data_IF_381401529697
#
_entry.id   IF_381401529697
#
_cell.length_a   1.000
_cell.length_b   1.000
_cell.length_c   1.000
_cell.angle_alpha   90.00
_cell.angle_beta   90.00
_cell.angle_gamma   90.00
#
_symmetry.space_group_name_H-M   'P 1'
#
loop_
_entity.id
_entity.type
_entity.pdbx_description
1 polymer ?
#
# COMPACT_ATOMS: atom_id res chain seq x y z
N UNK A 1 -5.44 -78.23 -25.13
CA UNK A 1 -5.97 -77.89 -24.16
C UNK A 1 -4.80 -77.12 -23.39
N UNK A 2 -4.94 -75.72 -23.51
CA UNK A 2 -4.12 -74.80 -23.03
C UNK A 2 -5.29 -73.39 -22.41
N UNK A 3 -5.21 -72.87 -21.25
CA UNK A 3 -5.61 -71.42 -21.31
C UNK A 3 -5.31 -71.25 -19.81
N UNK A 4 -3.39 -70.64 -19.60
CA UNK A 4 -3.28 -69.93 -18.46
C UNK A 4 -4.28 -68.56 -18.52
N UNK A 5 -4.82 -68.38 -17.20
CA UNK A 5 -5.07 -67.00 -16.65
C UNK A 5 -4.66 -66.36 -16.37
N UNK A 6 -3.98 -65.48 -17.02
CA UNK A 6 -2.98 -64.25 -16.09
C UNK A 6 -3.95 -63.15 -16.11
N UNK A 7 -4.63 -62.52 -15.00
CA UNK A 7 -5.78 -61.26 -15.20
C UNK A 7 -4.65 -60.13 -14.74
N UNK A 8 -4.74 -59.72 -16.17
CA UNK A 8 -4.18 -57.80 -15.90
C UNK A 8 -4.69 -57.10 -15.41
N UNK A 9 -4.99 -56.42 -14.00
CA UNK A 9 -5.73 -55.26 -14.08
C UNK A 9 -5.12 -54.26 -14.08
N UNK A 10 -5.85 -53.66 -15.30
CA UNK A 10 -5.29 -52.22 -15.76
C UNK A 10 -6.00 -51.04 -15.06
N UNK A 11 -5.14 -50.47 -14.28
CA UNK A 11 -5.37 -49.18 -13.16
C UNK A 11 -5.00 -48.10 -14.36
N UNK A 12 -6.10 -47.83 -14.91
CA UNK A 12 -6.38 -46.42 -15.85
C UNK A 12 -6.43 -45.14 -14.42
N UNK A 13 -5.45 -44.98 -14.32
CA UNK A 13 -5.12 -43.58 -14.03
C UNK A 13 -5.46 -42.64 -14.77
N UNK A 14 -6.73 -41.77 -14.87
CA UNK A 14 -7.11 -40.98 -15.39
C UNK A 14 -6.42 -39.53 -14.16
N UNK A 15 -5.20 -38.63 -15.15
CA UNK A 15 -5.05 -37.67 -14.78
C UNK A 15 -5.42 -36.33 -15.35
N UNK A 16 -6.07 -35.92 -15.43
CA UNK A 16 -6.67 -34.43 -15.32
C UNK A 16 -6.45 -33.80 -14.71
N UNK A 17 -4.99 -33.19 -15.95
CA UNK A 17 -4.71 -31.79 -15.86
C UNK A 17 -5.44 -31.21 -16.09
N UNK A 18 -6.26 -30.20 -15.51
CA UNK A 18 -7.31 -28.80 -15.69
C UNK A 18 -6.32 -27.90 -15.22
N UNK A 19 -5.28 -27.83 -16.31
CA UNK A 19 -5.10 -26.19 -16.26
C UNK A 19 -5.52 -25.62 -15.80
N UNK A 20 -5.12 -24.64 -14.99
CA UNK A 20 -6.39 -23.64 -14.43
C UNK A 20 -6.99 -22.67 -16.02
N UNK A 21 -7.84 -21.48 -15.90
CA UNK A 21 -7.92 -20.92 -16.62
C UNK A 21 -6.75 -20.21 -16.94
N UNK A 22 -6.85 -19.96 -17.88
CA UNK A 22 -5.76 -18.39 -18.31
C UNK A 22 -6.58 -17.78 -18.14
N UNK A 23 -6.70 -16.54 -16.79
CA UNK A 23 -7.12 -15.54 -16.71
C UNK A 23 -6.11 -14.43 -17.13
N UNK A 24 -6.11 -14.12 -18.40
CA UNK A 24 -5.32 -13.08 -19.06
C UNK A 24 -5.59 -11.79 -18.13
N UNK A 25 -4.46 -10.99 -17.89
CA UNK A 25 -4.96 -9.73 -17.05
C UNK A 25 -6.26 -9.10 -17.18
N UNK A 26 -6.99 -9.54 -15.80
CA UNK A 26 -8.22 -8.93 -15.98
C UNK A 26 -7.91 -7.76 -16.17
N UNK A 27 -9.09 -7.02 -16.58
CA UNK A 27 -8.69 -5.70 -17.00
C UNK A 27 -9.32 -5.03 -15.84
N UNK A 28 -8.54 -4.49 -14.88
CA UNK A 28 -8.78 -3.82 -13.53
C UNK A 28 -9.25 -2.30 -13.91
N UNK A 29 -10.63 -2.54 -13.67
CA UNK A 29 -11.29 -1.31 -13.53
C UNK A 29 -10.96 -0.19 -13.26
N UNK A 30 -9.70 0.00 -12.16
CA UNK A 30 -9.26 1.07 -11.01
C UNK A 30 -7.64 1.02 -11.99
N UNK A 31 -7.68 2.14 -12.66
CA UNK A 31 -5.73 2.95 -12.77
C UNK A 31 -5.38 3.15 -11.62
N UNK A 32 -4.31 2.33 -11.21
CA UNK A 32 -3.61 2.98 -10.12
C UNK A 32 -2.05 3.78 -10.60
N UNK A 33 -2.05 4.16 -12.00
CA UNK A 33 -0.43 4.66 -12.50
C UNK A 33 -0.01 5.54 -12.04
N UNK A 34 -1.53 6.43 -11.72
CA UNK A 34 -1.29 8.11 -10.82
C UNK A 34 -0.96 7.75 -9.91
N UNK A 35 -1.37 7.19 -8.85
CA UNK A 35 -1.60 7.14 -7.22
C UNK A 35 0.02 6.02 -7.14
N UNK A 36 0.58 5.15 -8.03
CA UNK A 36 1.93 4.84 -8.45
C UNK A 36 2.97 5.81 -8.28
N UNK A 37 2.29 6.67 -9.49
CA UNK A 37 3.79 8.01 -9.26
C UNK A 37 3.62 8.60 -8.43
N UNK A 38 2.96 8.86 -7.52
CA UNK A 38 3.18 10.03 -6.78
C UNK A 38 4.01 9.06 -5.30
N UNK A 39 3.95 7.54 -5.30
CA UNK A 39 4.19 7.22 -4.02
C UNK A 39 5.88 7.07 -3.99
N UNK A 40 6.66 7.19 -2.93
CA UNK A 40 7.53 7.36 -2.96
C UNK A 40 8.23 6.50 -1.42
N UNK A 41 9.48 5.81 -1.16
CA UNK A 41 10.14 5.05 -0.30
C UNK A 41 10.91 5.54 -0.33
N UNK A 42 11.51 5.99 1.72
CA UNK A 42 12.88 6.23 1.60
C UNK A 42 13.46 6.09 3.10
N UNK A 43 14.43 5.93 3.54
CA UNK A 43 15.07 5.02 4.75
C UNK A 43 14.94 6.15 5.58
N UNK A 44 14.63 5.80 6.81
CA UNK A 44 14.79 6.84 8.26
C UNK A 44 15.44 6.24 9.28
N UNK A 45 16.76 6.04 9.61
CA UNK A 45 17.23 5.04 10.44
C UNK A 45 17.02 2.81 9.44
N UNK A 46 16.43 2.33 10.64
CA UNK A 46 16.65 1.22 9.94
C UNK A 46 15.00 1.14 8.95
N UNK A 47 14.14 2.21 9.44
CA UNK A 47 12.55 1.74 8.91
C UNK A 47 12.51 2.52 7.42
N UNK A 48 12.00 1.71 6.58
CA UNK A 48 11.61 2.33 5.59
C UNK A 48 9.94 2.76 5.36
N UNK A 49 9.66 4.15 5.24
CA UNK A 49 8.89 4.75 5.24
C UNK A 49 8.44 5.11 3.71
N UNK A 50 7.05 4.85 3.38
CA UNK A 50 5.94 4.91 2.55
C UNK A 50 5.37 6.15 2.58
N UNK A 51 5.45 7.07 1.39
CA UNK A 51 4.80 8.56 1.50
C UNK A 51 3.65 8.35 0.00
N UNK A 52 3.03 9.48 0.04
CA UNK A 52 2.47 9.93 -1.24
C UNK A 52 2.23 11.98 -0.91
N UNK A 53 2.76 11.94 -2.37
CA UNK A 53 3.05 13.34 -2.55
C UNK A 53 1.45 14.04 -2.76
N UNK A 54 1.93 15.21 -2.15
CA UNK A 54 0.56 15.83 -1.96
C UNK A 54 0.52 17.09 -3.71
N UNK A 55 1.70 17.42 -3.31
CA UNK A 55 2.16 19.23 -3.79
C UNK A 55 2.75 18.10 -5.17
N UNK A 56 1.88 18.19 -6.98
CA UNK A 56 2.85 18.09 -8.02
C UNK A 56 1.79 18.77 -9.01
N UNK A 57 2.35 19.30 -9.94
CA UNK A 57 2.25 20.27 -11.04
C UNK A 57 2.06 19.25 -11.73
N UNK A 58 1.14 19.31 -13.06
CA UNK A 58 1.00 18.65 -14.20
C UNK A 58 1.77 19.54 -15.08
N UNK A 59 1.79 18.58 -16.62
CA UNK A 59 2.07 17.33 -16.66
C UNK A 59 2.75 16.56 -16.39
N UNK A 60 4.04 16.78 -15.98
CA UNK A 60 4.32 15.20 -15.35
C UNK A 60 4.25 15.02 -13.68
N UNK A 61 3.36 15.55 -13.17
CA UNK A 61 3.05 15.48 -11.83
C UNK A 61 4.73 15.37 -11.07
N UNK A 62 5.66 16.21 -11.10
CA UNK A 62 7.03 16.68 -10.75
C UNK A 62 6.69 16.90 -9.16
N UNK A 63 7.24 16.28 -8.25
CA UNK A 63 6.68 16.86 -6.44
C UNK A 63 7.56 18.47 -6.74
N UNK A 64 6.61 19.29 -6.04
CA UNK A 64 7.04 21.03 -5.68
C UNK A 64 6.84 21.29 -4.44
N UNK A 65 6.35 20.27 -3.70
CA UNK A 65 6.32 20.43 -2.19
C UNK A 65 5.80 21.87 -1.57
N UNK A 66 5.27 22.27 -0.79
CA UNK A 66 5.28 23.67 0.24
C UNK A 66 6.34 24.00 1.17
N UNK A 67 6.26 24.92 1.67
CA UNK A 67 7.60 25.76 2.66
C UNK A 67 6.85 25.50 3.78
N UNK A 68 6.02 25.87 3.94
CA UNK A 68 5.04 26.32 5.15
C UNK A 68 4.19 24.98 5.55
N UNK A 69 3.88 23.41 4.37
CA UNK A 69 3.40 22.03 5.22
C UNK A 69 4.31 20.83 4.48
N UNK A 70 4.84 20.78 3.79
CA UNK A 70 6.12 20.03 3.17
C UNK A 70 5.85 19.22 2.07
N UNK A 71 6.09 17.92 2.23
CA UNK A 71 6.13 17.78 0.53
C UNK A 71 4.87 16.27 0.79
N UNK A 72 4.47 15.53 1.98
CA UNK A 72 3.86 14.61 2.32
C UNK A 72 2.78 14.98 3.35
N UNK A 73 1.66 14.07 3.89
CA UNK A 73 0.78 14.19 5.13
C UNK A 73 0.17 13.18 5.23
N UNK A 74 0.27 12.51 6.53
CA UNK A 74 -0.73 11.97 7.48
C UNK A 74 -2.21 12.22 6.40
N UNK A 75 -2.88 12.63 6.02
CA UNK A 75 -4.20 13.04 5.90
C UNK A 75 -4.06 11.88 4.62
N UNK A 76 -2.91 12.08 3.42
CA UNK A 76 -2.73 11.45 2.38
C UNK A 76 -2.70 9.91 2.06
N UNK A 77 -1.57 9.43 3.16
CA UNK A 77 -1.06 8.36 3.41
C UNK A 77 -1.80 7.65 4.18
N UNK A 78 -2.65 7.94 4.87
CA UNK A 78 -3.69 7.17 6.04
C UNK A 78 -4.77 6.96 4.41
N UNK A 79 -5.17 7.54 3.69
CA UNK A 79 -6.19 7.50 2.56
C UNK A 79 -5.80 6.37 1.67
N UNK A 80 -4.63 6.64 1.05
CA UNK A 80 -3.42 5.38 0.66
C UNK A 80 -3.46 4.13 1.32
N UNK A 81 -3.69 4.46 2.61
CA UNK A 81 -3.17 2.71 3.36
C UNK A 81 -4.55 2.48 3.00
N UNK A 82 -5.82 2.81 3.14
CA UNK A 82 -6.94 1.98 3.52
C UNK A 82 -7.40 1.48 1.72
N UNK A 83 -6.72 2.56 1.13
CA UNK A 83 -6.93 1.80 -0.15
C UNK A 83 -6.40 0.80 -0.67
N UNK A 84 -4.86 0.67 -0.33
CA UNK A 84 -4.12 -0.60 -0.36
C UNK A 84 -4.30 -1.44 0.46
N UNK A 85 -4.94 -1.38 1.63
CA UNK A 85 -5.61 -2.64 2.28
C UNK A 85 -6.75 -3.44 1.58
N UNK A 86 -7.36 -2.25 1.10
CA UNK A 86 -8.84 -3.06 0.97
C UNK A 86 -8.62 -3.67 -0.84
N UNK A 87 -7.70 -2.98 -1.51
CA UNK A 87 -7.02 -3.51 -2.51
C UNK A 87 -6.13 -4.95 -2.70
N UNK A 88 -5.50 -5.03 -1.73
CA UNK A 88 -4.95 -6.44 -0.95
C UNK A 88 -6.20 -7.28 -0.78
N UNK A 89 -6.90 -7.13 -0.18
CA UNK A 89 -8.39 -8.23 -0.03
C UNK A 89 -8.97 -8.87 -1.40
N UNK A 90 -8.68 -8.20 -2.76
CA UNK A 90 -9.20 -8.40 -3.78
C UNK A 90 -8.43 -8.78 -4.76
N UNK A 91 -7.03 -8.37 -4.63
CA UNK A 91 -5.60 -8.60 -5.62
C UNK A 91 -4.40 -9.15 -4.64
N UNK A 92 -4.41 -9.89 -4.00
CA UNK A 92 -3.22 -10.03 -2.71
C UNK A 92 -1.77 -10.15 -3.94
N UNK A 93 -0.92 -9.06 -3.26
CA UNK A 93 0.38 -9.22 -4.31
C UNK A 93 1.31 -8.68 -3.23
N UNK A 94 2.74 -9.31 -3.06
CA UNK A 94 4.28 -8.51 -2.53
C UNK A 94 4.16 -7.08 -2.35
N UNK A 95 3.68 -6.40 -3.40
CA UNK A 95 4.20 -5.30 -3.80
C UNK A 95 2.63 -4.38 -2.98
N UNK A 96 1.64 -4.75 -3.47
CA UNK A 96 0.89 -4.14 -2.46
C UNK A 96 1.31 -4.16 -0.71
N UNK A 97 1.47 -5.32 -0.67
CA UNK A 97 1.74 -5.77 0.85
C UNK A 97 2.69 -4.60 1.13
N UNK A 98 4.00 -4.80 0.55
CA UNK A 98 4.94 -3.82 0.57
C UNK A 98 4.24 -2.09 1.35
N UNK A 99 4.47 -1.45 0.28
CA UNK A 99 3.13 -0.38 0.30
C UNK A 99 2.26 -0.30 1.39
N UNK A 100 1.45 -1.51 1.82
CA UNK A 100 0.89 -0.98 3.36
C UNK A 100 1.49 -0.93 4.20
N UNK A 101 2.81 -2.20 4.54
CA UNK A 101 3.73 -1.75 5.32
C UNK A 101 4.48 -0.65 5.61
N UNK A 102 5.41 0.13 4.38
CA UNK A 102 5.52 1.00 4.42
C UNK A 102 5.22 1.71 4.61
N UNK A 103 3.52 2.56 4.33
CA UNK A 103 2.46 3.30 4.57
C UNK A 103 2.41 3.47 5.98
N UNK A 104 1.99 2.46 6.68
CA UNK A 104 1.72 2.36 8.07
C UNK A 104 2.80 3.13 8.94
N UNK A 105 4.34 2.14 8.65
CA UNK A 105 5.24 2.82 9.43
C UNK A 105 5.52 4.41 8.95
N UNK A 106 5.03 5.12 7.90
CA UNK A 106 5.28 6.19 8.01
C UNK A 106 4.54 7.10 9.01
N UNK A 107 2.72 6.41 9.26
CA UNK A 107 2.33 6.85 9.73
C UNK A 107 2.49 6.62 11.66
N UNK A 108 3.13 5.76 11.77
CA UNK A 108 4.17 5.51 12.81
C UNK A 108 4.80 6.69 12.93
N UNK A 109 5.74 7.06 11.96
CA UNK A 109 7.15 7.83 12.49
C UNK A 109 6.07 9.28 12.70
N UNK A 110 5.15 9.41 12.59
CA UNK A 110 4.26 11.08 12.09
C UNK A 110 3.48 10.74 13.52
N UNK A 111 3.43 9.69 14.40
CA UNK A 111 2.54 9.60 15.69
C UNK A 111 3.36 10.37 16.88
N UNK A 112 2.56 11.25 17.44
CA UNK A 112 3.80 12.08 18.28
C UNK A 112 3.40 11.16 19.84
N UNK A 113 4.11 11.05 20.93
CA UNK A 113 3.67 11.24 22.54
C UNK A 113 2.44 11.05 23.05
N UNK A 114 1.65 11.50 22.24
CA UNK A 114 -0.12 12.10 23.14
C UNK A 114 -0.47 11.05 22.19
N UNK A 115 0.02 10.54 21.06
CA UNK A 115 -1.20 9.28 20.55
C UNK A 115 -1.41 10.29 19.19
N UNK A 116 -1.57 11.68 18.91
CA UNK A 116 -2.07 11.73 17.97
C UNK A 116 -1.19 12.23 16.84
N UNK A 117 -1.34 12.57 15.48
CA UNK A 117 -0.52 12.67 14.75
C UNK A 117 -0.02 13.66 14.08
N UNK A 118 1.13 13.78 14.23
CA UNK A 118 1.57 15.51 12.84
C UNK A 118 1.04 15.24 11.73
N UNK A 119 0.65 16.39 11.18
CA UNK A 119 0.31 16.21 9.66
C UNK A 119 1.31 16.00 8.69
N UNK A 120 1.99 16.82 8.33
CA UNK A 120 2.99 17.15 7.36
C UNK A 120 4.16 17.09 7.40
N UNK A 121 5.06 16.28 6.82
CA UNK A 121 6.59 16.07 6.95
C UNK A 121 7.28 17.00 5.79
N UNK A 122 8.26 17.76 6.54
CA UNK A 122 8.87 18.45 5.45
C UNK A 122 9.81 17.81 4.97
N UNK A 123 10.82 18.88 3.62
CA UNK A 123 11.78 18.04 2.65
C UNK A 123 13.19 17.65 3.55
N UNK A 124 13.64 17.94 4.89
CA UNK A 124 14.38 17.69 5.47
C UNK A 124 13.92 16.02 6.87
N UNK A 125 12.52 15.24 6.24
CA UNK A 125 11.95 13.92 6.66
C UNK A 125 11.64 14.35 8.31
N UNK A 126 11.58 15.42 8.22
CA UNK A 126 11.32 15.53 10.07
C UNK A 126 9.17 15.93 9.90
N UNK A 127 8.84 15.60 11.02
CA UNK A 127 7.42 16.29 11.07
C UNK A 127 7.14 17.56 11.45
N UNK A 128 6.35 18.21 10.88
CA UNK A 128 6.27 19.66 10.65
C UNK A 128 5.52 19.73 11.88
N UNK A 129 5.98 20.30 12.90
CA UNK A 129 5.37 20.43 14.16
C UNK A 129 4.65 21.87 14.77
N UNK A 130 5.23 22.55 13.58
CA UNK A 130 4.70 24.01 14.11
C UNK A 130 3.64 24.59 13.32
N UNK A 131 3.56 23.82 11.93
CA UNK A 131 1.77 24.16 11.14
C UNK A 131 0.83 24.27 11.84
N UNK A 132 -0.18 24.97 11.64
CA UNK A 132 -1.45 24.65 12.31
C UNK A 132 -2.30 23.54 12.10
N UNK A 133 -2.23 23.00 10.85
CA UNK A 133 -3.17 21.67 10.29
C UNK A 133 -1.82 20.75 10.55
N UNK A 134 -1.00 20.87 10.94
CA UNK A 134 0.22 19.74 11.39
C UNK A 134 0.02 19.41 13.11
N UNK A 135 -0.16 20.22 14.32
CA UNK A 135 -0.02 19.91 15.16
C UNK A 135 -0.73 18.69 15.88
N UNK A 136 0.03 17.90 16.84
CA UNK A 136 -0.65 16.53 17.55
C UNK A 136 -2.03 16.48 18.17
N UNK A 137 -2.57 16.71 17.77
CA UNK A 137 -4.44 17.15 18.19
C UNK A 137 -5.34 16.63 17.27
N UNK A 138 -6.88 15.85 17.97
CA UNK A 138 -7.57 15.27 17.19
C UNK A 138 -8.37 16.23 16.56
N UNK A 139 -7.84 16.09 15.42
CA UNK A 139 -8.42 16.86 13.92
C UNK A 139 -8.65 16.32 12.89
N UNK A 140 -9.18 16.57 11.44
CA UNK A 140 -9.47 15.60 10.79
C UNK A 140 -8.42 14.10 10.14
N UNK A 141 -7.10 14.64 10.09
CA UNK A 141 -5.74 14.27 9.84
C UNK A 141 -5.69 12.66 10.97
N UNK A 142 -5.35 13.10 11.97
CA UNK A 142 -5.35 12.32 13.15
C UNK A 142 -6.46 11.15 13.41
N UNK A 143 -7.79 11.60 12.75
CA UNK A 143 -9.10 10.20 12.79
C UNK A 143 -8.86 9.98 11.42
N UNK A 144 -8.29 9.90 10.75
CA UNK A 144 -7.82 9.26 8.91
C UNK A 144 -6.60 8.45 9.29
N UNK A 145 -5.68 9.07 10.08
CA UNK A 145 -5.05 7.84 10.62
C UNK A 145 -4.96 6.64 11.45
N UNK A 146 -5.76 6.65 12.62
CA UNK A 146 -6.70 5.94 12.77
C UNK A 146 -7.91 4.82 12.19
N UNK A 147 -8.32 5.61 11.13
CA UNK A 147 -9.10 5.01 10.44
C UNK A 147 -8.17 4.24 9.91
N UNK A 148 -7.30 4.15 9.16
CA UNK A 148 -6.53 3.20 8.38
C UNK A 148 -5.36 2.36 9.46
N UNK A 149 -5.28 2.99 10.37
CA UNK A 149 -4.62 1.65 11.05
C UNK A 149 -5.74 0.63 11.97
N UNK A 150 -7.31 0.92 11.17
CA UNK A 150 -8.05 -0.24 11.68
C UNK A 150 -8.32 -0.77 10.52
N UNK A 151 -8.20 -0.81 9.41
CA UNK A 151 -8.55 -1.93 8.35
C UNK A 151 -7.41 -2.95 8.34
#
# INVERSE_FOLDING_TARGET
MIRNLLAVLTCFAVLSCSSPPDDGPANDLINLAHLSHLYEEFQVGDTRLGVIWIYCEAPDYQLVADSDEGFTCVDDVARALVFYCRRYTTHPSPEILEKIHSLTEFLFYMQAENGFFYNFMLPDKQPNQTHENSRAVPNFWTWRAFWALSE
#
